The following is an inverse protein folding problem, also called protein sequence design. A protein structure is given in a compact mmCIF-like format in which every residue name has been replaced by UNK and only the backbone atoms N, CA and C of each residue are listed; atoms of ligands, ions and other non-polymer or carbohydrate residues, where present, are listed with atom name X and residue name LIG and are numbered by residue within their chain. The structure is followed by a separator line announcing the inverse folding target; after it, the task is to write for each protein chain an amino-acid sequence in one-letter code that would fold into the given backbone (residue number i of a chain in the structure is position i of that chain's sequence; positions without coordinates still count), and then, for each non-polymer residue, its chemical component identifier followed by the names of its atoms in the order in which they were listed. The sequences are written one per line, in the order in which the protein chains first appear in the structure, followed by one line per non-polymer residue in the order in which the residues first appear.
data_IF_505735610564
#
_entry.id   IF_505735610564
#
_cell.length_a   1.000
_cell.length_b   1.000
_cell.length_c   1.000
_cell.angle_alpha   90.00
_cell.angle_beta   90.00
_cell.angle_gamma   90.00
#
_symmetry.space_group_name_H-M   'P 1'
#
loop_
_entity.id
_entity.type
_entity.pdbx_description
1 polymer ?
#
# COMPACT_ATOMS: atom_id res chain seq x y z
N UNK A 1 5.46 10.27 4.10
CA UNK A 1 5.31 9.69 3.13
C UNK A 1 3.89 9.21 2.47
N UNK A 2 4.23 9.24 1.22
CA UNK A 2 2.47 9.03 0.41
C UNK A 2 2.44 7.70 -0.03
N UNK A 3 1.75 6.89 0.20
CA UNK A 3 1.22 5.51 -0.66
C UNK A 3 -0.29 5.29 -0.92
N UNK A 4 0.35 4.61 -1.85
CA UNK A 4 -1.18 4.07 -2.97
C UNK A 4 -1.52 2.67 -3.19
N UNK A 5 -2.38 1.98 -2.14
CA UNK A 5 -2.57 0.99 -1.96
C UNK A 5 -3.77 0.53 -2.78
N UNK A 6 -3.24 -0.38 -3.98
CA UNK A 6 -4.62 -1.32 -4.55
C UNK A 6 -4.59 -2.39 -3.68
N UNK A 7 -5.86 -2.53 -3.23
CA UNK A 7 -6.40 -3.98 -2.29
C UNK A 7 -7.20 -5.04 -3.02
N UNK A 8 -6.85 -6.28 -3.38
CA UNK A 8 -7.38 -7.27 -3.62
C UNK A 8 -7.98 -8.10 -2.39
N UNK A 9 -9.45 -8.10 -2.37
CA UNK A 9 -9.90 -9.24 -1.55
C UNK A 9 -10.59 -10.09 -2.45
N UNK A 10 -10.41 -11.80 -2.03
CA UNK A 10 -11.29 -12.58 -3.19
C UNK A 10 -12.71 -12.67 -2.88
N UNK A 11 -13.59 -12.52 -3.56
CA UNK A 11 -15.04 -12.61 -3.34
C UNK A 11 -15.01 -14.37 -2.95
N UNK A 12 -15.43 -14.50 -2.14
CA UNK A 12 -16.08 -16.37 -1.74
C UNK A 12 -15.42 -16.70 -0.32
N UNK A 13 -14.69 -17.69 0.00
CA UNK A 13 -14.61 -18.04 0.85
C UNK A 13 -13.36 -17.80 2.14
N UNK A 14 -14.10 -17.16 2.89
CA UNK A 14 -12.74 -17.28 4.48
C UNK A 14 -11.70 -16.81 4.51
N UNK A 15 -11.41 -18.18 3.99
CA UNK A 15 -9.83 -18.34 4.01
C UNK A 15 -9.04 -17.14 3.36
N UNK A 16 -9.59 -17.34 2.45
CA UNK A 16 -9.21 -16.70 1.22
C UNK A 16 -8.96 -15.30 1.23
N UNK A 17 -10.19 -14.75 2.02
CA UNK A 17 -10.17 -13.39 2.84
C UNK A 17 -9.40 -13.05 3.89
N UNK A 18 -9.05 -13.72 4.87
CA UNK A 18 -8.12 -14.53 5.83
C UNK A 18 -6.60 -13.88 5.32
N UNK A 19 -6.64 -14.94 4.49
CA UNK A 19 -4.67 -14.51 4.33
C UNK A 19 -5.50 -12.83 3.38
N UNK A 20 -5.75 -13.06 2.43
CA UNK A 20 -5.75 -10.80 1.88
C UNK A 20 -5.37 -10.13 3.05
N UNK A 21 -6.17 -10.24 3.98
CA UNK A 21 -6.33 -9.27 5.28
C UNK A 21 -4.64 -9.81 5.99
N UNK A 22 -4.22 -11.10 6.29
CA UNK A 22 -2.58 -11.58 6.58
C UNK A 22 -1.48 -10.92 5.73
N UNK A 23 -1.68 -10.99 4.46
CA UNK A 23 -0.94 -10.05 3.61
C UNK A 23 -1.11 -8.74 4.06
N UNK A 24 -2.38 -8.02 3.93
CA UNK A 24 -2.41 -6.28 4.06
C UNK A 24 -1.04 -5.77 5.74
N UNK A 25 -1.58 -6.80 6.69
CA UNK A 25 -1.32 -6.84 7.61
C UNK A 25 -0.02 -6.97 8.05
N UNK A 26 0.98 -7.60 7.34
CA UNK A 26 2.13 -8.13 6.90
C UNK A 26 2.81 -6.69 6.34
N UNK A 27 2.28 -6.04 4.84
CA UNK A 27 2.72 -5.41 3.99
C UNK A 27 3.00 -4.01 5.34
N UNK A 28 1.73 -3.57 5.56
CA UNK A 28 1.44 -2.31 6.48
C UNK A 28 2.43 -2.42 7.59
N UNK A 29 2.60 -3.44 8.72
CA UNK A 29 3.78 -3.40 9.27
C UNK A 29 5.27 -3.16 8.91
N UNK A 30 5.31 -3.71 7.62
CA UNK A 30 6.44 -3.77 7.03
C UNK A 30 7.28 -2.37 6.78
N UNK A 31 6.02 -2.06 6.05
CA UNK A 31 6.10 -0.46 5.87
C UNK A 31 6.16 0.41 7.22
N UNK A 32 5.66 0.18 8.34
CA UNK A 32 5.58 1.17 9.25
C UNK A 32 6.86 1.25 10.31
N UNK A 33 7.65 -0.27 9.57
CA UNK A 33 8.70 -0.34 11.06
C UNK A 33 9.69 -0.05 10.36
N UNK A 34 10.09 0.52 8.64
CA UNK A 34 10.86 0.98 8.21
C UNK A 34 11.17 2.37 8.09
N UNK A 35 12.22 2.40 8.04
CA UNK A 35 12.88 4.19 8.26
C UNK A 35 12.06 5.24 7.41
N UNK A 36 10.99 4.83 5.96
CA UNK A 36 10.12 5.34 5.49
C UNK A 36 9.25 6.16 6.13
N UNK A 37 8.94 5.29 7.32
CA UNK A 37 7.37 5.57 7.79
C UNK A 37 8.17 6.30 9.24
N UNK A 38 8.73 6.22 9.76
CA UNK A 38 9.39 6.62 11.33
C UNK A 38 10.09 7.66 11.24
N UNK A 39 11.05 7.44 10.42
CA UNK A 39 11.99 8.91 10.40
C UNK A 39 11.82 10.19 9.62
N UNK A 40 11.63 9.73 7.85
CA UNK A 40 11.62 10.83 7.30
C UNK A 40 9.94 11.52 7.32
N UNK A 41 8.61 11.17 8.05
CA UNK A 41 7.79 11.63 8.34
C UNK A 41 7.84 12.92 9.70
N UNK A 42 8.16 12.04 11.02
CA UNK A 42 8.79 13.28 11.73
C UNK A 42 9.77 13.98 11.61
N UNK A 43 11.03 14.07 10.90
CA UNK A 43 11.38 15.12 10.36
C UNK A 43 10.91 16.37 9.90
N UNK A 44 9.93 15.96 8.75
CA UNK A 44 9.12 16.78 8.33
C UNK A 44 8.01 17.39 9.06
N UNK A 45 7.53 16.87 10.46
CA UNK A 45 6.27 16.81 10.84
C UNK A 45 4.90 16.49 10.73
N UNK A 46 4.87 15.31 9.77
CA UNK A 46 3.78 14.83 8.78
C UNK A 46 3.73 13.48 9.27
N UNK A 47 2.16 12.92 9.20
CA UNK A 47 2.07 11.57 9.08
C UNK A 47 2.57 11.05 8.10
N UNK A 48 2.39 9.11 7.66
CA UNK A 48 2.32 8.55 6.65
C UNK A 48 0.99 8.22 6.29
N UNK A 49 0.85 9.00 5.12
CA UNK A 49 -0.68 9.23 4.28
C UNK A 49 -0.66 7.99 3.20
N UNK A 50 -1.69 6.88 3.78
CA UNK A 50 -2.06 5.50 2.73
C UNK A 50 -3.27 6.18 1.81
N UNK A 51 -3.18 5.77 0.82
CA UNK A 51 -4.28 6.05 0.05
C UNK A 51 -4.85 4.67 -1.22
N UNK A 52 -5.99 4.38 -0.49
CA UNK A 52 -6.39 2.97 -0.97
C UNK A 52 -7.65 2.68 -1.31
N UNK A 53 -7.71 1.81 -2.75
CA UNK A 53 -8.45 1.03 -3.32
C UNK A 53 -8.92 -0.07 -3.11
N UNK A 54 -10.00 -0.85 -2.67
CA UNK A 54 -10.84 -1.90 -2.37
C UNK A 54 -11.10 -2.27 -3.11
N UNK A 55 -11.16 -3.66 -3.86
CA UNK A 55 -11.54 -4.83 -5.04
C UNK A 55 -12.17 -5.66 -4.35
N UNK A 56 -13.02 -6.20 -4.83
CA UNK A 56 -13.63 -7.59 -4.36
C UNK A 56 -14.93 -7.40 -3.50
N UNK A 57 -14.26 -8.29 -2.76
CA UNK A 57 -15.24 -8.38 -1.19
C UNK A 57 -14.97 -7.17 -0.29
N UNK A 58 -15.89 -6.47 -0.10
CA UNK A 58 -15.80 -5.22 0.94
C UNK A 58 -15.66 -5.67 2.62
N UNK A 59 -16.02 -6.73 2.54
CA UNK A 59 -16.60 -7.10 3.79
C UNK A 59 -15.10 -7.06 5.23
N UNK A 60 -15.15 -6.21 6.05
CA UNK A 60 -14.04 -6.06 7.25
C UNK A 60 -12.64 -5.80 6.29
N UNK A 61 -12.48 -5.57 5.18
CA UNK A 61 -11.34 -4.56 4.61
C UNK A 61 -11.25 -3.03 5.50
N UNK A 62 -12.26 -2.47 5.73
CA UNK A 62 -11.95 -1.29 6.01
C UNK A 62 -11.56 -1.25 7.75
N UNK A 63 -11.91 -2.00 7.97
CA UNK A 63 -11.61 -2.01 9.84
C UNK A 63 -10.08 -2.81 9.45
N UNK A 64 -10.02 -3.59 9.06
CA UNK A 64 -8.67 -4.07 9.08
C UNK A 64 -7.67 -2.92 8.73
N UNK A 65 -7.97 -1.96 7.91
CA UNK A 65 -6.95 -1.28 7.77
C UNK A 65 -6.85 0.38 8.50
N UNK A 66 -8.31 -0.01 9.23
CA UNK A 66 -8.16 1.14 10.52
C UNK A 66 -7.28 1.01 11.89
N UNK A 67 -7.72 -0.54 11.86
CA UNK A 67 -6.58 -0.88 12.83
C UNK A 67 -5.30 -1.06 12.89
N UNK A 68 -4.69 -1.36 11.33
CA UNK A 68 -3.36 -1.23 11.38
C UNK A 68 -2.96 -0.08 11.52
N UNK A 69 -3.66 1.28 10.87
CA UNK A 69 -3.39 2.84 10.58
C UNK A 69 -3.07 3.28 11.94
N UNK A 70 -4.37 2.87 12.75
CA UNK A 70 -4.45 3.66 14.13
C UNK A 70 -3.00 2.91 14.96
N UNK A 71 -2.45 1.85 14.36
CA UNK A 71 -1.75 1.33 15.35
C UNK A 71 0.33 1.66 14.72
N UNK A 72 0.00 2.23 13.31
CA UNK A 72 1.10 2.63 12.86
C UNK A 72 0.82 3.93 12.74
N UNK A 73 -0.04 5.22 13.22
CA UNK A 73 0.10 6.46 13.09
C UNK A 73 0.27 7.02 11.44
N UNK A 74 -0.74 6.09 10.67
CA UNK A 74 -0.76 6.26 9.25
C UNK A 74 -2.19 7.23 9.46
N UNK A 75 -2.36 8.12 8.60
CA UNK A 75 -2.99 8.58 7.75
C UNK A 75 -4.09 7.85 6.94
N UNK A 76 -4.98 6.87 6.89
CA UNK A 76 -5.71 6.28 5.87
C UNK A 76 -6.60 6.72 5.45
N UNK A 77 -6.79 6.29 3.94
CA UNK A 77 -8.08 7.67 2.82
C UNK A 77 -8.55 6.29 1.84
N UNK A 78 -9.43 6.25 2.11
CA UNK A 78 -10.27 5.70 1.34
C UNK A 78 -10.41 6.50 0.38
N UNK A 79 -10.35 5.95 -0.89
CA UNK A 79 -10.68 6.24 -2.58
C UNK A 79 -11.73 5.82 -3.05
N UNK A 80 -11.47 4.76 -3.19
CA UNK A 80 -13.11 4.28 -3.70
C UNK A 80 -13.12 2.59 -3.87
N UNK A 81 -14.27 1.83 -3.36
CA UNK A 81 -14.55 0.13 -3.28
C UNK A 81 -15.23 0.01 -5.41
N UNK A 82 -14.34 -1.20 -5.34
CA UNK A 82 -14.98 -1.81 -6.56
C UNK A 82 -14.99 -2.92 -6.22
N UNK A 83 -16.49 -3.82 -6.93
CA UNK A 83 -17.01 -4.94 -6.75
C UNK A 83 -15.83 -5.84 -7.72
N UNK A 84 -15.51 -5.24 -8.85
CA UNK A 84 -14.65 -6.02 -9.69
C UNK A 84 -13.72 -4.61 -10.76
N UNK A 85 -12.57 -5.18 -10.53
CA UNK A 85 -11.45 -3.43 -10.80
C UNK A 85 -10.72 -4.51 -11.00
N UNK A 86 -9.04 -3.97 -11.50
CA UNK A 86 -7.79 -4.21 -12.07
C UNK A 86 -7.04 -2.75 -11.69
N UNK A 87 -5.83 -3.33 -11.25
CA UNK A 87 -5.35 -2.31 -10.37
C UNK A 87 -4.71 -1.03 -11.34
N UNK A 88 -5.34 -0.56 -12.45
CA UNK A 88 -5.50 0.75 -13.05
C UNK A 88 -5.94 1.46 -12.58
N UNK A 89 -7.22 1.42 -11.73
CA UNK A 89 -7.98 2.23 -10.88
C UNK A 89 -7.64 2.94 -9.80
N UNK A 90 -6.36 2.54 -9.73
CA UNK A 90 -5.68 3.64 -8.41
C UNK A 90 -4.35 4.12 -8.83
N UNK A 91 -3.77 3.36 -10.30
CA UNK A 91 -2.37 3.69 -10.97
C UNK A 91 -3.10 5.26 -12.08
N UNK A 92 -4.29 5.12 -12.38
CA UNK A 92 -5.01 6.47 -12.87
C UNK A 92 -5.11 7.55 -11.79
N UNK A 93 -5.69 7.48 -10.51
CA UNK A 93 -5.73 8.34 -9.30
C UNK A 93 -4.38 8.56 -8.62
N UNK A 94 -3.37 7.80 -9.02
CA UNK A 94 -1.89 7.99 -8.38
C UNK A 94 -1.47 9.11 -9.54
N UNK A 95 -1.54 8.86 -10.49
CA UNK A 95 -1.12 9.14 -11.68
C UNK A 95 -1.60 11.31 -11.85
N UNK A 96 -3.21 10.55 -11.65
CA UNK A 96 -3.62 12.41 -11.38
C UNK A 96 -2.84 13.21 -10.58
N UNK A 97 -2.69 12.73 -9.08
CA UNK A 97 -2.14 12.69 -7.92
C UNK A 97 -0.86 13.45 -8.38
N UNK A 98 0.11 13.00 -9.11
CA UNK A 98 1.51 12.72 -9.65
C UNK A 98 0.82 14.49 -10.71
N UNK A 99 0.45 14.74 -11.06
CA UNK A 99 0.01 15.56 -12.56
C UNK A 99 -0.10 16.74 -11.73
N UNK A 100 -0.38 17.10 -10.59
CA UNK A 100 -0.77 17.95 -9.38
C UNK A 100 0.22 18.40 -8.67
N UNK A 101 1.32 17.09 -8.28
CA UNK A 101 2.38 17.53 -7.26
C UNK A 101 3.56 16.92 -8.18
N UNK A 102 4.23 17.61 -9.20
CA UNK A 102 5.21 16.83 -9.84
C UNK A 102 6.70 16.79 -8.83
N UNK A 103 6.33 17.31 -8.21
CA UNK A 103 7.82 16.87 -7.08
C UNK A 103 7.54 16.27 -5.70
N UNK A 104 6.28 15.54 -5.50
CA UNK A 104 6.14 14.60 -4.40
C UNK A 104 6.20 13.12 -4.69
N UNK A 105 6.80 12.75 -4.09
CA UNK A 105 7.58 10.98 -4.44
C UNK A 105 6.28 9.89 -3.58
N UNK A 106 5.73 9.20 -4.51
CA UNK A 106 5.05 8.37 -4.39
C UNK A 106 5.26 7.22 -4.20
N UNK A 107 4.52 5.61 -2.99
CA UNK A 107 4.67 4.87 -3.47
C UNK A 107 3.58 3.89 -3.54
N UNK A 108 3.65 2.85 -4.25
CA UNK A 108 2.46 1.99 -5.15
C UNK A 108 2.39 1.10 -4.71
N UNK A 109 1.63 -0.02 -4.02
CA UNK A 109 1.60 -1.41 -3.42
C UNK A 109 0.42 -1.86 -3.71
N UNK A 110 0.40 -3.13 -3.70
CA UNK A 110 -0.53 -4.28 -3.93
C UNK A 110 -0.51 -5.52 -3.61
N UNK A 111 -1.62 -5.96 -2.68
CA UNK A 111 -1.21 -7.38 -1.71
C UNK A 111 -1.19 -8.88 -3.19
N UNK A 112 -0.64 -8.58 -3.97
CA UNK A 112 -0.90 -9.83 -5.12
C UNK A 112 0.17 -11.06 -4.39
N UNK A 113 -1.08 -12.39 -4.86
CA UNK A 113 -0.88 -13.53 -4.47
C UNK A 113 -1.81 -13.98 -3.14
N UNK A 114 -3.17 -12.86 -3.14
CA UNK A 114 -3.86 -13.15 -2.56
C UNK A 114 -5.02 -13.91 -3.00
N UNK A 115 -4.92 -13.83 -4.08
CA UNK A 115 -5.58 -15.43 -5.06
C UNK A 115 -5.02 -16.04 -5.44
N UNK A 116 -3.79 -16.61 -5.99
CA UNK A 116 -3.06 -17.41 -5.94
C UNK A 116 -1.79 -17.44 -5.16
N UNK A 117 -2.13 -18.02 -4.03
CA UNK A 117 -0.72 -18.54 -2.74
C UNK A 117 0.15 -19.35 -3.16
N UNK A 118 1.27 -19.11 -3.22
CA UNK A 118 2.87 -19.77 -3.04
C UNK A 118 3.76 -19.44 -2.42
N UNK A 119 4.48 -19.61 -1.72
CA UNK A 119 5.57 -19.66 -1.19
C UNK A 119 6.93 -18.37 -1.70
N UNK A 120 6.56 -18.82 -3.39
CA UNK A 120 7.22 -17.83 -4.36
C UNK A 120 6.64 -16.40 -3.91
N UNK A 121 5.32 -16.95 -4.27
CA UNK A 121 4.47 -15.30 -4.04
C UNK A 121 4.73 -14.71 -2.83
N UNK A 122 4.83 -15.03 -1.51
CA UNK A 122 5.06 -15.01 -0.30
C UNK A 122 6.61 -13.93 -0.43
N UNK A 123 7.84 -14.65 -0.86
CA UNK A 123 8.64 -14.38 -1.07
C UNK A 123 9.06 -13.05 -1.58
N UNK A 124 8.09 -12.97 -3.16
CA UNK A 124 8.25 -11.76 -4.00
C UNK A 124 7.76 -10.55 -3.09
N UNK A 125 6.82 -11.24 -2.99
CA UNK A 125 5.73 -9.71 -1.93
C UNK A 125 6.86 -9.43 -0.96
N UNK A 126 7.44 -9.64 0.08
CA UNK A 126 8.24 -9.29 1.11
C UNK A 126 9.32 -8.41 0.96
N UNK A 127 9.87 -8.70 -0.76
CA UNK A 127 11.10 -8.62 -1.26
C UNK A 127 10.79 -7.33 -2.05
N UNK A 128 9.75 -7.00 -2.44
CA UNK A 128 8.68 -5.79 -3.31
C UNK A 128 8.31 -4.93 -2.37
N UNK A 129 7.87 -5.45 -1.30
CA UNK A 129 7.70 -4.34 -0.17
C UNK A 129 8.59 -3.70 0.49
N UNK A 130 9.81 -4.58 0.71
CA UNK A 130 11.02 -3.76 0.83
C UNK A 130 11.67 -3.15 0.16
N UNK A 131 11.67 -3.74 -1.06
CA UNK A 131 12.28 -2.42 -2.31
C UNK A 131 11.33 -1.17 -2.25
N UNK A 132 10.29 -1.18 -1.89
CA UNK A 132 9.48 0.24 -2.16
C UNK A 132 9.55 1.05 -1.18
N UNK A 133 10.15 0.55 -0.01
CA UNK A 133 10.43 1.61 1.56
C UNK A 133 12.00 1.34 1.84
N UNK A 134 12.78 1.43 0.50
CA UNK A 134 14.65 0.94 0.44
C UNK A 134 14.64 2.58 0.97
N UNK A 135 16.07 3.08 0.95
CA UNK A 135 16.67 4.48 1.29
C UNK A 135 16.68 5.13 -0.41
N UNK A 136 16.93 3.77 -1.13
CA UNK A 136 17.40 4.14 -2.51
C UNK A 136 16.35 4.21 -3.50
N UNK A 137 15.01 3.90 -2.82
CA UNK A 137 13.66 4.08 -3.48
C UNK A 137 13.30 5.66 -2.79
N UNK A 138 13.42 5.98 -2.04
CA UNK A 138 12.82 7.04 -0.90
C UNK A 138 13.75 8.55 -1.80
N UNK A 139 15.27 8.30 -1.59
CA UNK A 139 16.25 9.40 -1.50
C UNK A 139 17.16 8.75 -3.07
N UNK A 140 16.29 8.28 -4.48
CA UNK A 140 17.44 8.19 -5.40
C UNK A 140 18.32 9.31 -5.82
N UNK A 141 19.74 8.81 -6.63
CA UNK A 141 20.66 9.57 -6.40
C UNK A 141 20.35 10.75 -7.35
N UNK A 142 19.21 10.75 -8.55
CA UNK A 142 18.67 11.66 -9.37
C UNK A 142 17.07 12.02 -8.62
N UNK A 143 16.52 13.27 -9.17
CA UNK A 143 15.27 13.72 -8.68
C UNK A 143 14.03 13.07 -10.11
N UNK A 144 14.76 12.38 -10.76
CA UNK A 144 13.67 11.67 -11.86
C UNK A 144 12.85 10.36 -12.05
N UNK A 145 12.72 10.30 -10.09
CA UNK A 145 11.67 9.02 -9.84
C UNK A 145 10.76 9.56 -9.01
N UNK A 146 9.51 9.94 -9.33
CA UNK A 146 8.36 10.67 -9.04
C UNK A 146 7.63 8.87 -8.11
N UNK A 147 7.97 7.69 -8.35
CA UNK A 147 6.99 7.03 -7.97
C UNK A 147 8.02 5.40 -7.95
N UNK A 148 7.83 5.11 -6.58
CA UNK A 148 8.02 4.11 -6.02
C UNK A 148 7.28 2.91 -5.81
#
# INVERSE_FOLDING_TARGET
VTLFYNIFVPPGEKPAQERAHDIIREQLTMIGESPAATQLPKQRGASTVLYYNAVGSNETVDQVLQDECEQLDFTCIRMQHYTSAFEEVTLVQLQEFCAVNPHHRVTYLHNKGSYHDSEQNTKWRRSMTWSIVSPQCLNPPNETCNVC
#
